data_IF_716313624563
#
_entry.id   IF_716313624563
#
_cell.length_a   1.000
_cell.length_b   1.000
_cell.length_c   1.000
_cell.angle_alpha   90.00
_cell.angle_beta   90.00
_cell.angle_gamma   90.00
#
_symmetry.space_group_name_H-M   'P 1'
#
loop_
_entity.id
_entity.type
_entity.pdbx_description
1 polymer ?
#
# COMPACT_ATOMS: atom_id res chain seq x y z
N UNK A 1 -35.59 15.11 -18.43
CA UNK A 1 -34.51 14.28 -18.50
C UNK A 1 -32.99 14.94 -18.32
N UNK A 2 -32.62 14.21 -17.76
CA UNK A 2 -31.06 14.24 -17.57
C UNK A 2 -29.98 14.29 -18.34
N UNK A 3 -29.46 15.27 -19.25
CA UNK A 3 -28.11 14.48 -19.90
C UNK A 3 -26.64 14.86 -19.15
N UNK A 4 -26.11 13.85 -19.13
CA UNK A 4 -25.15 13.63 -18.91
C UNK A 4 -23.82 13.76 -19.84
N UNK A 5 -23.10 15.29 -20.39
CA UNK A 5 -22.23 15.37 -21.27
C UNK A 5 -21.01 15.27 -20.75
N UNK A 6 -20.16 13.99 -20.92
CA UNK A 6 -19.30 13.44 -20.46
C UNK A 6 -18.06 14.49 -21.68
N UNK A 7 -17.06 15.05 -20.55
CA UNK A 7 -16.18 15.42 -21.02
C UNK A 7 -15.21 14.63 -21.11
N UNK A 8 -14.91 13.41 -22.31
CA UNK A 8 -13.91 12.36 -22.83
C UNK A 8 -12.12 12.56 -22.48
N UNK A 9 -11.76 14.21 -22.53
CA UNK A 9 -10.91 14.53 -22.32
C UNK A 9 -10.44 14.99 -20.81
N UNK A 10 -11.39 15.35 -20.18
CA UNK A 10 -11.56 15.46 -18.85
C UNK A 10 -11.09 14.11 -17.97
N UNK A 11 -11.96 13.57 -18.44
CA UNK A 11 -11.71 12.05 -18.04
C UNK A 11 -11.05 11.05 -18.50
N UNK A 12 -10.30 12.04 -19.22
CA UNK A 12 -8.85 10.52 -19.49
C UNK A 12 -7.58 11.18 -18.76
N UNK A 13 -7.95 12.69 -18.19
CA UNK A 13 -6.88 13.50 -17.45
C UNK A 13 -6.60 12.82 -15.95
N UNK A 14 -8.32 12.60 -15.62
CA UNK A 14 -8.73 12.31 -14.42
C UNK A 14 -7.86 10.45 -14.41
N UNK A 15 -8.06 9.93 -15.59
CA UNK A 15 -7.16 8.57 -15.82
C UNK A 15 -5.65 8.28 -15.45
N UNK A 16 -5.40 9.88 -15.91
CA UNK A 16 -3.92 9.43 -16.07
C UNK A 16 -3.37 9.72 -14.34
N UNK A 17 -4.21 10.77 -14.01
CA UNK A 17 -4.02 10.94 -12.24
C UNK A 17 -4.11 10.28 -11.53
N UNK A 18 -5.21 9.38 -11.86
CA UNK A 18 -5.26 7.91 -10.64
C UNK A 18 -4.31 7.18 -10.88
N UNK A 19 -4.15 7.01 -12.71
CA UNK A 19 -2.93 5.68 -12.43
C UNK A 19 -1.72 6.36 -12.09
N UNK A 20 -1.24 7.70 -12.05
CA UNK A 20 -0.04 8.21 -11.21
C UNK A 20 -0.34 8.16 -10.08
N UNK A 21 -1.22 8.11 -9.70
CA UNK A 21 -1.33 7.70 -7.78
C UNK A 21 -1.14 6.37 -7.45
N UNK A 22 -1.69 5.43 -8.51
CA UNK A 22 -1.62 4.37 -7.84
C UNK A 22 -0.40 3.40 -8.32
N UNK A 23 0.57 4.31 -9.13
CA UNK A 23 1.83 3.82 -9.44
C UNK A 23 2.68 4.32 -8.08
N UNK A 24 2.59 5.37 -7.73
CA UNK A 24 3.16 6.32 -6.58
C UNK A 24 2.87 5.42 -4.92
N UNK A 25 1.94 5.06 -5.07
CA UNK A 25 1.48 4.18 -4.30
C UNK A 25 2.41 2.40 -4.04
N UNK A 26 2.15 1.88 -4.98
CA UNK A 26 2.74 0.78 -5.33
C UNK A 26 4.01 0.73 -4.92
N UNK A 27 4.93 1.80 -5.42
CA UNK A 27 6.42 1.90 -5.86
C UNK A 27 6.74 2.31 -3.67
N UNK A 28 5.98 3.16 -3.45
CA UNK A 28 6.03 3.08 -1.65
C UNK A 28 5.83 2.15 -1.12
N UNK A 29 4.68 1.29 -1.49
CA UNK A 29 4.30 -0.35 -0.56
C UNK A 29 5.44 -1.18 -0.81
N UNK A 30 5.98 -1.24 -2.34
CA UNK A 30 6.98 -1.81 -2.04
C UNK A 30 8.71 -1.76 -1.73
N UNK A 31 8.69 -0.37 -1.67
CA UNK A 31 10.01 0.09 -0.48
C UNK A 31 9.83 -0.06 0.96
N UNK A 32 8.23 -0.22 1.27
CA UNK A 32 7.92 -0.81 2.59
C UNK A 32 7.88 -2.05 2.78
N UNK A 33 7.91 -2.99 1.74
CA UNK A 33 7.37 -4.43 1.74
C UNK A 33 8.41 -5.38 3.02
N UNK A 34 10.27 -4.83 2.25
CA UNK A 34 11.22 -5.16 2.94
C UNK A 34 11.25 -4.87 4.52
N UNK A 35 10.85 -3.62 5.02
CA UNK A 35 11.61 -3.54 6.24
C UNK A 35 10.03 -3.53 7.42
N UNK A 36 8.88 -3.81 6.87
CA UNK A 36 8.02 -3.97 7.51
C UNK A 36 7.39 -5.82 7.73
N UNK A 37 8.19 -6.36 6.53
CA UNK A 37 7.75 -8.10 6.63
C UNK A 37 8.82 -8.61 7.60
N UNK A 38 9.90 -8.11 7.52
CA UNK A 38 11.24 -8.61 7.65
C UNK A 38 11.83 -8.37 9.30
N UNK A 39 10.64 -8.13 10.33
CA UNK A 39 11.18 -7.05 11.66
C UNK A 39 11.64 -8.44 12.58
N UNK A 40 12.67 -7.77 12.88
CA UNK A 40 13.23 -9.12 14.03
C UNK A 40 12.67 -8.90 15.59
N UNK A 41 12.77 -10.01 16.03
CA UNK A 41 12.55 -9.70 17.69
C UNK A 41 13.26 -9.17 18.13
N UNK A 42 13.07 -7.73 18.84
CA UNK A 42 13.92 -6.86 19.77
C UNK A 42 15.11 -7.85 20.99
N UNK A 43 14.54 -8.78 21.11
CA UNK A 43 15.49 -9.54 21.92
C UNK A 43 15.11 -11.01 21.76
N UNK A 44 15.82 -12.02 22.22
CA UNK A 44 15.40 -13.58 21.68
C UNK A 44 14.43 -14.37 22.95
N UNK A 45 14.18 -13.28 23.74
CA UNK A 45 12.89 -13.35 24.78
C UNK A 45 11.59 -13.86 24.04
N UNK A 46 10.78 -14.89 24.31
CA UNK A 46 9.51 -15.21 24.33
C UNK A 46 8.58 -14.03 23.47
N UNK A 47 8.07 -13.06 24.46
CA UNK A 47 7.42 -11.97 24.43
C UNK A 47 7.91 -10.97 22.93
N UNK A 48 9.01 -10.56 22.77
CA UNK A 48 9.69 -9.93 22.21
C UNK A 48 9.58 -10.56 20.51
N UNK A 49 9.63 -12.00 20.21
CA UNK A 49 9.29 -12.44 19.19
C UNK A 49 7.93 -12.57 19.11
N UNK A 50 6.79 -13.07 20.03
CA UNK A 50 5.38 -13.01 20.03
C UNK A 50 4.80 -11.42 19.59
N UNK A 51 5.69 -10.61 20.03
CA UNK A 51 5.38 -9.09 20.04
C UNK A 51 5.83 -8.54 18.40
N UNK A 52 6.95 -9.11 17.49
CA UNK A 52 6.96 -8.94 16.45
C UNK A 52 6.39 -9.28 15.53
N UNK A 53 5.36 -10.69 15.89
CA UNK A 53 4.83 -11.48 14.69
C UNK A 53 3.60 -10.88 14.32
N UNK A 54 2.79 -10.47 14.69
CA UNK A 54 1.38 -9.80 14.49
C UNK A 54 1.62 -8.60 13.63
N UNK A 55 3.14 -7.52 13.69
CA UNK A 55 3.36 -6.48 12.76
C UNK A 55 3.79 -7.07 11.20
N UNK A 56 4.46 -8.32 11.03
CA UNK A 56 4.98 -9.03 10.14
C UNK A 56 4.11 -9.36 9.54
N UNK A 57 3.27 -9.33 10.06
CA UNK A 57 1.57 -10.36 9.39
C UNK A 57 1.04 -9.66 8.79
N UNK A 58 0.68 -7.82 9.21
CA UNK A 58 -0.62 -7.07 9.34
C UNK A 58 0.79 -6.35 8.25
N UNK A 59 1.60 -6.28 7.84
CA UNK A 59 2.50 -5.89 6.61
C UNK A 59 2.30 -6.92 5.48
N UNK A 60 2.20 -7.48 5.41
CA UNK A 60 2.05 -8.71 4.62
C UNK A 60 0.30 -8.77 4.04
N UNK A 61 -0.36 -8.61 4.80
CA UNK A 61 -2.03 -8.50 4.34
C UNK A 61 -1.96 -7.03 3.37
N UNK A 62 -1.04 -5.66 4.34
CA UNK A 62 -0.97 -4.44 3.46
C UNK A 62 -0.43 -4.40 1.82
N UNK A 63 0.12 -5.79 1.54
CA UNK A 63 0.92 -6.17 0.10
C UNK A 63 0.02 -6.30 -0.71
#
# INVERSE_FOLDING_TARGET
MSYVIAAPEMLAMAAADVDGIGSAIRAASASAAGPTTGLLAAAAAEVSSAAAAPFSEYARECQ
#
